data_IF_760260919362
#
_entry.id   IF_760260919362
#
_cell.length_a   1.000
_cell.length_b   1.000
_cell.length_c   1.000
_cell.angle_alpha   90.00
_cell.angle_beta   90.00
_cell.angle_gamma   90.00
#
_symmetry.space_group_name_H-M   'P 1'
#
loop_
_entity.id
_entity.type
_entity.pdbx_description
1 polymer ?
#
# COMPACT_ATOMS: atom_id res chain seq x y z
N UNK A 1 -17.82 -5.80 3.40
CA UNK A 1 -16.94 -5.10 1.75
C UNK A 1 -16.59 -3.96 2.46
N UNK A 2 -15.00 -3.79 1.84
CA UNK A 2 -13.76 -2.98 2.34
C UNK A 2 -13.30 -2.01 1.22
N UNK A 3 -13.05 -0.98 1.41
CA UNK A 3 -12.69 0.48 0.20
C UNK A 3 -10.72 -0.06 0.12
N UNK A 4 -10.57 0.49 -0.74
CA UNK A 4 -9.24 0.50 -1.24
C UNK A 4 -8.56 1.62 -0.14
N UNK A 5 -9.06 2.67 0.35
CA UNK A 5 -8.61 3.48 1.51
C UNK A 5 -8.36 2.90 2.74
N UNK A 6 -9.36 1.70 3.03
CA UNK A 6 -9.15 0.82 4.50
C UNK A 6 -8.00 0.08 4.42
N UNK A 7 -7.92 -0.60 3.23
CA UNK A 7 -6.83 -1.58 2.83
C UNK A 7 -5.21 -0.83 2.36
N UNK A 8 -5.31 0.20 2.10
CA UNK A 8 -4.30 0.92 2.18
C UNK A 8 -3.89 1.65 3.57
N UNK A 9 -5.38 2.03 4.35
CA UNK A 9 -4.54 2.38 5.80
C UNK A 9 -4.23 1.11 6.81
N UNK A 10 -4.73 -0.04 6.55
CA UNK A 10 -4.18 -1.27 7.06
C UNK A 10 -2.61 -1.37 6.85
N UNK A 11 -2.41 -1.36 5.39
CA UNK A 11 -1.02 -1.61 5.04
C UNK A 11 -0.04 -0.44 5.20
N UNK A 12 -0.15 0.60 5.72
CA UNK A 12 0.59 1.52 6.35
C UNK A 12 0.45 1.51 7.95
N UNK A 13 -0.30 0.66 8.52
CA UNK A 13 -0.35 0.64 9.66
C UNK A 13 1.18 -0.80 10.04
N UNK A 14 0.62 -1.34 8.92
CA UNK A 14 1.84 -2.79 9.24
C UNK A 14 3.18 -2.23 8.82
N UNK A 15 3.15 -1.22 7.48
CA UNK A 15 4.29 -0.83 7.71
C UNK A 15 5.22 0.40 8.36
N UNK A 16 4.51 0.96 9.41
CA UNK A 16 4.77 1.33 10.42
C UNK A 16 4.68 0.63 11.96
N UNK A 17 5.19 -0.33 12.01
CA UNK A 17 5.04 -1.22 13.50
C UNK A 17 4.12 -1.20 14.23
N UNK A 18 2.92 -1.40 13.02
CA UNK A 18 1.62 -1.47 14.27
C UNK A 18 0.58 -0.44 14.52
N UNK A 19 1.34 1.11 14.16
CA UNK A 19 0.50 1.98 14.56
C UNK A 19 -0.11 2.71 13.16
N UNK A 20 -1.27 3.48 13.28
CA UNK A 20 -2.11 3.63 12.49
C UNK A 20 -1.94 5.22 12.08
N UNK A 21 -1.57 5.77 10.98
CA UNK A 21 -1.80 7.11 10.74
C UNK A 21 -3.24 7.73 10.55
N UNK A 22 -4.03 8.75 11.07
CA UNK A 22 -5.06 9.16 10.11
C UNK A 22 -5.07 9.81 9.00
N UNK A 23 -5.56 9.33 8.25
CA UNK A 23 -5.61 9.65 6.49
C UNK A 23 -5.67 11.21 6.36
N UNK A 24 -5.24 11.73 5.79
CA UNK A 24 -5.81 13.38 5.13
C UNK A 24 -5.24 13.93 4.14
N UNK A 25 -5.55 14.29 3.30
CA UNK A 25 -5.42 14.77 1.95
C UNK A 25 -5.02 16.30 1.75
N UNK A 26 -5.17 17.29 2.60
CA UNK A 26 -4.42 18.66 2.55
C UNK A 26 -3.37 18.50 3.96
N UNK A 27 -2.16 18.86 2.97
CA UNK A 27 -0.73 19.67 3.96
C UNK A 27 -0.78 20.49 4.36
N UNK A 28 -1.22 21.60 4.00
CA UNK A 28 -0.95 23.08 4.30
C UNK A 28 -2.06 23.81 3.65
N UNK A 29 -1.90 25.29 3.84
CA UNK A 29 -3.03 26.25 3.02
C UNK A 29 -1.92 27.49 3.18
N UNK A 30 -2.09 28.03 2.53
CA UNK A 30 -1.60 28.90 1.51
C UNK A 30 -2.42 30.20 1.42
N UNK A 31 -2.01 31.62 1.89
CA UNK A 31 -2.49 32.81 0.97
C UNK A 31 -2.26 33.00 -0.31
N UNK A 32 -2.94 33.90 -0.66
CA UNK A 32 -2.55 34.39 -2.23
C UNK A 32 -0.81 35.52 -2.27
N UNK A 33 -0.33 35.37 -1.52
CA UNK A 33 1.32 35.58 -1.45
C UNK A 33 1.84 34.15 -1.40
N UNK A 34 1.59 32.95 -1.43
CA UNK A 34 2.41 31.65 -1.03
C UNK A 34 3.03 31.46 0.26
N UNK A 35 2.09 32.21 1.21
CA UNK A 35 2.71 32.07 2.81
C UNK A 35 1.64 31.28 3.24
N UNK A 36 2.49 29.82 3.85
CA UNK A 36 1.72 28.89 4.39
C UNK A 36 1.10 29.37 5.76
N UNK A 37 -0.05 29.31 6.04
CA UNK A 37 -1.05 29.77 6.69
C UNK A 37 -1.57 28.57 7.91
N UNK A 38 -1.29 27.91 7.11
CA UNK A 38 -1.65 26.37 8.01
C UNK A 38 -0.85 25.44 7.65
N UNK A 39 0.04 24.45 8.70
CA UNK A 39 0.52 23.25 8.51
C UNK A 39 0.02 22.01 8.75
N UNK A 40 -0.89 20.48 8.33
CA UNK A 40 -1.13 19.71 8.70
C UNK A 40 -0.05 18.88 8.82
N UNK A 41 -0.52 17.88 10.09
CA UNK A 41 0.53 16.60 10.25
C UNK A 41 -0.23 15.86 10.36
N UNK A 42 0.37 14.30 10.03
CA UNK A 42 0.01 13.57 10.12
C UNK A 42 -0.44 12.85 12.13
N UNK A 43 -1.24 12.54 12.19
CA UNK A 43 -2.03 12.51 13.87
C UNK A 43 -2.00 10.62 13.63
N UNK A 44 -1.47 10.33 14.46
CA UNK A 44 -1.27 8.84 14.80
C UNK A 44 -2.82 9.09 15.13
N UNK A 45 -3.69 7.87 14.45
CA UNK A 45 -4.67 6.74 14.85
C UNK A 45 -5.12 6.13 16.13
N UNK A 46 -3.93 5.46 16.03
CA UNK A 46 -3.55 4.18 17.12
C UNK A 46 -3.04 3.00 16.96
N UNK A 47 -2.81 2.08 17.64
CA UNK A 47 -1.94 0.81 18.01
C UNK A 47 -3.11 -0.07 17.41
N UNK A 48 -2.71 -0.71 15.93
CA UNK A 48 -3.85 -2.00 15.45
C UNK A 48 -3.25 -3.02 15.70
N UNK A 49 -2.32 -3.39 15.72
CA UNK A 49 -1.21 -4.63 16.23
C UNK A 49 0.12 -4.41 16.79
N UNK A 50 0.32 -5.46 17.59
CA UNK A 50 2.00 -4.88 18.63
C UNK A 50 2.78 -4.71 17.02
N UNK A 51 4.03 -4.40 17.63
CA UNK A 51 5.40 -4.15 17.01
C UNK A 51 5.68 -5.43 16.54
N UNK A 52 5.48 -6.41 17.45
CA UNK A 52 6.06 -7.47 16.59
C UNK A 52 5.16 -8.75 15.61
N UNK A 53 3.68 -8.57 15.78
CA UNK A 53 3.08 -8.85 15.35
C UNK A 53 3.14 -8.36 14.09
N UNK A 54 3.08 -6.58 13.45
CA UNK A 54 3.77 -6.23 12.73
C UNK A 54 4.75 -6.57 11.67
N UNK A 55 6.12 -6.71 12.53
CA UNK A 55 7.23 -7.71 12.17
C UNK A 55 6.62 -8.77 11.48
N UNK A 56 6.14 -9.53 12.23
CA UNK A 56 5.36 -11.42 11.62
C UNK A 56 4.30 -11.33 10.18
N UNK A 57 3.78 -9.90 10.19
CA UNK A 57 2.95 -9.77 8.88
C UNK A 57 4.19 -9.10 7.78
N UNK A 58 4.86 -8.15 8.20
CA UNK A 58 6.37 -7.78 7.09
C UNK A 58 6.86 -8.65 6.61
N UNK A 59 7.43 -10.00 7.40
CA UNK A 59 7.70 -11.23 6.58
C UNK A 59 6.95 -11.98 5.73
N UNK A 60 5.82 -12.24 6.02
CA UNK A 60 4.69 -12.77 5.66
C UNK A 60 4.69 -12.31 4.13
N UNK A 61 4.12 -10.73 4.11
CA UNK A 61 4.08 -10.04 2.92
C UNK A 61 5.01 -9.95 2.16
N UNK A 62 6.65 -9.90 3.00
CA UNK A 62 8.21 -10.40 2.11
C UNK A 62 8.49 -11.56 1.08
N UNK A 63 7.72 -12.76 1.90
CA UNK A 63 7.93 -14.25 0.91
C UNK A 63 6.65 -14.04 -0.03
N UNK A 64 5.33 -13.40 0.41
CA UNK A 64 5.02 -13.75 -0.89
C UNK A 64 5.47 -12.85 -2.14
N UNK A 65 6.05 -11.76 -2.30
CA UNK A 65 6.88 -10.71 -2.94
C UNK A 65 7.81 -11.63 -3.26
N UNK A 66 8.83 -12.52 -2.53
CA UNK A 66 9.96 -13.28 -2.74
C UNK A 66 9.35 -14.84 -3.57
N UNK A 67 8.54 -15.33 -3.30
CA UNK A 67 8.26 -16.67 -3.86
C UNK A 67 6.80 -16.89 -4.03
N UNK A 68 6.07 -15.59 -3.71
CA UNK A 68 4.59 -16.18 -4.09
C UNK A 68 3.61 -15.45 -5.10
N UNK A 69 2.72 -14.90 -5.62
CA UNK A 69 1.97 -14.37 -6.16
C UNK A 69 2.14 -12.70 -6.96
N UNK A 70 3.16 -12.42 -5.78
CA UNK A 70 3.77 -10.61 -5.81
C UNK A 70 5.04 -10.78 -6.33
N UNK A 71 5.67 -11.82 -7.18
CA UNK A 71 7.12 -11.80 -7.33
C UNK A 71 7.32 -11.23 -9.12
N UNK A 72 6.62 -10.31 -9.45
CA UNK A 72 6.74 -9.39 -10.18
C UNK A 72 7.21 -8.23 -9.85
N UNK A 73 7.43 -8.04 -8.27
CA UNK A 73 8.05 -6.93 -7.69
C UNK A 73 8.96 -7.15 -6.83
N UNK A 74 9.52 -8.45 -6.84
CA UNK A 74 10.84 -9.14 -6.58
C UNK A 74 12.38 -8.95 -7.68
N UNK A 75 13.24 -8.32 -7.21
CA UNK A 75 14.70 -7.68 -7.35
C UNK A 75 14.28 -6.53 -8.38
N UNK A 76 13.32 -5.59 -7.70
CA UNK A 76 13.70 -4.13 -7.85
C UNK A 76 14.48 -3.40 -7.28
N UNK A 77 14.71 -2.24 -7.62
CA UNK A 77 16.07 -1.10 -6.70
C UNK A 77 14.92 -0.57 -5.55
N UNK A 78 13.97 -1.35 -5.37
CA UNK A 78 12.65 -1.14 -4.01
C UNK A 78 13.18 -2.25 -2.96
N UNK A 79 12.23 -2.72 -2.17
CA UNK A 79 11.71 -3.51 -1.26
C UNK A 79 10.66 -3.56 -1.32
N UNK A 80 9.71 -4.54 -2.17
CA UNK A 80 8.17 -4.29 -2.15
C UNK A 80 7.62 -5.48 -0.76
N UNK A 81 6.71 -5.54 -0.12
CA UNK A 81 5.44 -6.44 0.74
C UNK A 81 4.38 -6.17 -0.10
N UNK A 82 3.45 -7.57 0.52
CA UNK A 82 2.56 -7.27 -0.05
C UNK A 82 1.88 -8.54 0.22
N UNK A 83 0.24 -8.58 -0.08
CA UNK A 83 -0.79 -9.91 -0.72
C UNK A 83 -1.87 -9.63 -1.70
N UNK A 84 -1.89 -10.49 -2.34
CA UNK A 84 -2.58 -10.21 -3.75
C UNK A 84 -3.89 -11.01 -3.25
N UNK A 85 -4.91 -10.75 -4.11
CA UNK A 85 -6.33 -11.23 -3.56
C UNK A 85 -6.95 -10.88 -5.10
N UNK A 86 -8.42 -12.18 -5.00
CA UNK A 86 -8.94 -11.63 -6.22
C UNK A 86 -10.32 -11.97 -5.80
N UNK A 87 -11.33 -10.84 -5.67
CA UNK A 87 -12.22 -10.56 -4.69
C UNK A 87 -13.94 -11.08 -5.78
N UNK A 88 -14.64 -12.45 -5.59
CA UNK A 88 -15.30 -12.38 -6.31
C UNK A 88 -16.33 -11.81 -5.48
N UNK A 89 -17.21 -11.27 -6.63
CA UNK A 89 -18.33 -10.77 -5.97
C UNK A 89 -20.41 -10.97 -6.96
N UNK A 90 -19.57 -11.48 -7.77
CA UNK A 90 -21.06 -12.44 -8.26
C UNK A 90 -20.38 -14.01 -8.73
N UNK A 91 -21.38 -14.61 -9.32
CA UNK A 91 -20.83 -15.96 -10.23
C UNK A 91 -21.25 -15.92 -11.66
N UNK A 92 -21.12 -14.78 -12.24
CA UNK A 92 -21.75 -14.35 -13.44
C UNK A 92 -20.03 -13.99 -13.93
N UNK A 93 -19.40 -12.96 -13.18
CA UNK A 93 -18.12 -11.78 -14.13
C UNK A 93 -16.56 -12.56 -13.36
N UNK A 94 -15.43 -12.06 -13.81
CA UNK A 94 -14.64 -12.01 -12.97
C UNK A 94 -14.37 -11.60 -11.76
N UNK A 95 -13.15 -12.36 -11.16
CA UNK A 95 -12.85 -11.82 -10.03
C UNK A 95 -12.19 -10.17 -9.88
N UNK A 96 -12.58 -9.13 -9.11
CA UNK A 96 -11.99 -7.84 -8.89
C UNK A 96 -10.36 -8.40 -8.38
N UNK A 97 -9.40 -8.50 -9.04
CA UNK A 97 -7.79 -8.00 -8.96
C UNK A 97 -7.77 -7.29 -7.96
N UNK A 98 -7.16 -7.65 -6.46
CA UNK A 98 -6.35 -7.17 -5.57
C UNK A 98 -5.15 -7.02 -5.53
N UNK A 99 -4.23 -5.97 -5.26
CA UNK A 99 -2.90 -6.62 -4.34
C UNK A 99 -2.98 -5.02 -2.91
N UNK A 100 -2.58 -5.27 -2.00
CA UNK A 100 -2.46 -4.33 -1.33
C UNK A 100 -1.25 -4.95 0.11
N UNK A 101 -0.13 -3.47 0.08
CA UNK A 101 1.42 -3.49 0.24
C UNK A 101 1.90 -2.26 0.28
N UNK A 102 3.18 -2.92 0.81
CA UNK A 102 4.12 -1.45 0.60
C UNK A 102 5.14 -1.85 0.22
N UNK A 103 6.04 -0.35 -0.07
CA UNK A 103 7.21 -0.11 -0.87
C UNK A 103 8.12 0.57 -0.07
N UNK A 104 9.62 -0.12 0.14
CA UNK A 104 10.55 0.89 0.54
C UNK A 104 11.80 0.51 0.39
N UNK A 105 12.56 1.97 0.53
CA UNK A 105 13.78 1.82 -0.72
C UNK A 105 14.71 3.04 0.78
N UNK A 106 15.79 2.94 0.46
CA UNK A 106 16.75 3.62 0.89
C UNK A 106 16.85 5.50 0.79
N UNK A 107 16.89 6.29 1.33
CA UNK A 107 16.63 7.72 1.27
C UNK A 107 15.11 8.32 0.43
N UNK A 108 14.28 7.35 1.03
CA UNK A 108 12.85 7.48 0.41
C UNK A 108 12.11 7.33 1.60
N UNK A 109 10.56 8.19 1.40
CA UNK A 109 9.71 7.82 1.96
C UNK A 109 9.25 6.21 1.95
N UNK A 110 8.82 5.60 2.81
CA UNK A 110 7.90 4.15 2.63
C UNK A 110 6.69 4.74 2.06
N UNK A 111 6.17 4.06 1.11
CA UNK A 111 4.90 4.43 0.35
C UNK A 111 4.05 2.98 0.63
N UNK A 112 3.02 3.26 1.06
CA UNK A 112 1.59 2.44 1.19
C UNK A 112 0.85 2.34 0.14
N UNK A 113 0.08 1.50 -0.70
CA UNK A 113 -0.71 0.95 -1.89
C UNK A 113 -1.96 -0.13 -1.34
N UNK A 114 -2.83 0.04 -2.22
CA UNK A 114 -3.85 -0.77 -2.17
C UNK A 114 -4.36 -0.40 -3.55
N UNK A 115 -4.23 -1.46 -4.88
CA UNK A 115 -4.68 -1.44 -5.90
C UNK A 115 -5.94 -2.59 -5.89
N UNK A 116 -6.66 -2.26 -6.71
CA UNK A 116 -7.92 -2.93 -7.47
C UNK A 116 -8.11 -2.35 -8.29
N UNK A 117 -8.46 -3.38 -9.34
CA UNK A 117 -8.55 -3.84 -10.77
C UNK A 117 -9.72 -4.31 -10.99
N UNK A 118 -11.04 -3.84 -11.38
CA UNK A 118 -12.66 -4.49 -11.48
C UNK A 118 -12.55 -5.04 -12.40
N UNK A 119 -13.27 -6.37 -12.83
CA UNK A 119 -13.38 -7.71 -13.97
C UNK A 119 -11.66 -8.09 -14.13
N UNK A 120 -10.87 -8.01 -13.13
CA UNK A 120 -9.62 -7.76 -13.73
C UNK A 120 -8.89 -9.29 -13.66
N UNK A 121 -9.88 -10.07 -13.05
CA UNK A 121 -9.28 -11.34 -12.83
C UNK A 121 -7.98 -11.88 -11.59
N UNK A 122 -7.31 -12.03 -11.62
CA UNK A 122 -6.23 -12.31 -10.50
C UNK A 122 -5.45 -11.43 -10.15
N UNK A 123 -5.24 -10.87 -8.85
CA UNK A 123 -4.68 -9.83 -8.32
C UNK A 123 -2.94 -9.89 -9.28
N UNK A 124 -2.42 -11.06 -9.02
CA UNK A 124 -1.57 -11.21 -9.53
C UNK A 124 -1.59 -11.18 -11.49
N UNK A 125 -2.35 -10.81 -11.70
CA UNK A 125 -1.85 -11.03 -13.26
C UNK A 125 -2.34 -8.92 -13.50
N UNK A 126 -3.46 -8.48 -12.92
CA UNK A 126 -3.63 -7.45 -12.84
C UNK A 126 -3.64 -6.08 -11.87
N UNK A 127 -3.39 -6.63 -10.51
CA UNK A 127 -3.08 -5.26 -9.65
C UNK A 127 -1.73 -5.26 -9.38
N UNK A 128 -0.84 -6.43 -9.17
CA UNK A 128 0.39 -6.48 -9.16
C UNK A 128 1.64 -5.61 -10.39
N UNK A 129 1.10 -5.73 -11.59
CA UNK A 129 1.65 -4.67 -12.71
C UNK A 129 1.45 -3.16 -12.38
N UNK A 130 0.12 -2.88 -11.96
CA UNK A 130 0.04 -1.49 -11.92
C UNK A 130 0.64 -1.34 -10.45
N UNK A 131 0.96 -2.32 -9.44
CA UNK A 131 1.54 -1.91 -8.71
C UNK A 131 3.21 -1.75 -8.58
N UNK A 132 3.74 -2.29 -9.36
CA UNK A 132 5.13 -2.59 -10.12
C UNK A 132 5.43 -1.00 -10.90
N UNK A 133 4.48 -0.27 -11.51
CA UNK A 133 4.25 0.98 -11.96
C UNK A 133 4.34 2.05 -11.45
N UNK A 134 3.80 2.07 -10.48
CA UNK A 134 3.61 2.79 -9.39
C UNK A 134 4.80 2.94 -8.29
N UNK A 135 5.27 1.93 -8.27
CA UNK A 135 6.60 1.70 -7.39
C UNK A 135 8.00 2.51 -8.25
N UNK A 136 7.83 1.66 -9.26
CA UNK A 136 9.09 1.95 -10.32
C UNK A 136 8.84 3.78 -10.63
N UNK A 137 7.73 4.30 -10.90
CA UNK A 137 7.76 6.08 -10.71
C UNK A 137 8.18 6.35 -9.38
N UNK A 138 7.63 5.88 -8.44
CA UNK A 138 8.01 6.60 -7.12
C UNK A 138 9.52 6.40 -6.72
N UNK A 139 9.95 4.97 -7.12
CA UNK A 139 11.31 5.14 -6.10
C UNK A 139 12.54 5.04 -7.13
N UNK A 140 12.12 5.86 -8.43
CA UNK A 140 13.33 5.71 -9.70
C UNK A 140 12.95 7.79 -10.23
N UNK A 141 12.76 8.58 -9.11
CA UNK A 141 12.60 10.23 -9.37
C UNK A 141 14.08 10.09 -9.18
#
# INVERSE_FOLDING_TARGET
>A
MVSPLHMVFVAGAIANQGIAMEPYVVDHVENDGGVHVKNYKGKEYGELLSASDAALLQDYMRGVVENGTGKKLNGQSYTAYGKTGSAEYNSAGDSHGWFVGYGSKEGYKDIAIAVVVEDGGSGSQSAVPVTKQIFDVYFNK
#
